data_IF_499241133272
#
_entry.id   IF_499241133272
#
_cell.length_a   1.000
_cell.length_b   1.000
_cell.length_c   1.000
_cell.angle_alpha   90.00
_cell.angle_beta   90.00
_cell.angle_gamma   90.00
#
_symmetry.space_group_name_H-M   'P 1'
#
loop_
_entity.id
_entity.type
_entity.pdbx_description
1 polymer ?
#
# COMPACT_ATOMS: atom_id res chain seq x y z
N UNK A 1 8.74 8.07 -13.19
CA UNK A 1 9.40 8.18 -12.09
C UNK A 1 8.34 7.39 -11.19
N UNK A 2 8.98 6.26 -9.97
CA UNK A 2 8.15 5.64 -9.43
C UNK A 2 8.08 6.49 -8.08
N UNK A 3 6.60 6.99 -7.50
CA UNK A 3 6.46 7.61 -6.24
C UNK A 3 6.60 6.91 -5.17
N UNK A 4 6.56 7.58 -3.98
CA UNK A 4 6.69 6.88 -2.31
C UNK A 4 5.82 6.08 -2.07
N UNK A 5 5.63 5.24 -1.18
CA UNK A 5 5.18 4.58 -0.33
C UNK A 5 4.28 5.70 0.98
N UNK A 6 4.45 7.33 1.39
CA UNK A 6 4.15 7.41 2.14
C UNK A 6 2.87 7.30 2.55
N UNK A 7 2.72 7.25 4.33
CA UNK A 7 1.62 7.37 5.24
C UNK A 7 1.09 9.22 5.40
N UNK A 8 0.46 9.18 4.81
CA UNK A 8 -0.53 10.89 5.47
C UNK A 8 -0.78 10.88 6.88
N UNK A 9 -0.39 10.32 7.82
CA UNK A 9 -0.94 10.06 9.39
C UNK A 9 -1.30 11.62 9.88
N UNK A 10 -0.71 12.53 9.44
CA UNK A 10 -0.49 13.72 10.19
C UNK A 10 -1.44 15.11 9.07
N UNK A 11 -1.97 14.50 8.23
CA UNK A 11 -2.46 15.78 6.96
C UNK A 11 -3.92 16.08 7.45
N UNK A 12 -5.23 15.07 8.26
CA UNK A 12 -6.31 15.22 8.32
C UNK A 12 -6.34 14.87 9.95
N UNK A 13 -7.16 15.98 10.25
CA UNK A 13 -7.69 16.01 11.75
C UNK A 13 -8.68 14.78 12.15
N UNK A 14 -8.97 13.63 11.50
CA UNK A 14 -9.57 12.79 11.88
C UNK A 14 -8.95 11.44 12.36
N UNK A 15 -9.50 10.32 12.86
CA UNK A 15 -8.93 9.80 13.29
C UNK A 15 -8.49 8.37 12.06
N UNK A 16 -7.56 7.86 12.38
CA UNK A 16 -6.43 7.48 11.51
C UNK A 16 -7.22 6.35 11.09
N UNK A 17 -7.37 5.39 9.37
CA UNK A 17 -7.96 4.68 9.41
C UNK A 17 -7.28 3.45 10.01
N UNK A 18 -5.91 3.26 10.33
CA UNK A 18 -5.78 2.04 11.23
C UNK A 18 -5.74 2.15 12.62
N UNK A 19 -6.33 3.27 13.76
CA UNK A 19 -6.77 3.67 14.39
C UNK A 19 -8.25 2.76 14.38
N UNK A 20 -8.89 2.62 13.37
CA UNK A 20 -10.33 2.16 12.81
C UNK A 20 -10.13 0.46 13.10
N UNK A 21 -8.93 -0.09 12.68
CA UNK A 21 -9.24 -1.48 12.73
C UNK A 21 -8.47 -2.19 14.04
N UNK A 22 -9.02 -3.11 14.79
CA UNK A 22 -9.21 -3.75 15.85
C UNK A 22 -7.64 -4.36 15.87
N UNK A 23 -6.76 -4.06 16.83
CA UNK A 23 -5.35 -4.69 17.11
C UNK A 23 -5.25 -6.24 16.87
N UNK A 24 -6.25 -7.22 16.77
CA UNK A 24 -6.33 -8.59 16.78
C UNK A 24 -7.20 -8.97 15.56
N UNK A 25 -7.14 -7.73 14.39
CA UNK A 25 -7.48 -7.99 13.51
C UNK A 25 -6.90 -8.72 12.35
N UNK A 26 -7.42 -10.13 12.15
CA UNK A 26 -6.43 -10.43 10.85
C UNK A 26 -5.59 -9.39 9.54
N UNK A 27 -6.44 -9.15 9.24
CA UNK A 27 -5.34 -7.63 7.88
C UNK A 27 -4.29 -7.51 8.70
N UNK A 28 -3.93 -7.11 10.14
CA UNK A 28 -2.06 -6.80 10.53
C UNK A 28 -1.45 -7.45 10.12
N UNK A 29 -1.93 -8.79 10.48
CA UNK A 29 -1.00 -9.84 10.65
C UNK A 29 -0.71 -10.42 8.35
N UNK A 30 -1.52 -9.80 7.56
CA UNK A 30 -1.78 -10.42 6.34
C UNK A 30 -0.78 -8.81 5.86
N UNK A 31 -1.14 -7.63 6.43
CA UNK A 31 -0.19 -6.47 6.04
C UNK A 31 1.32 -6.90 5.84
N UNK A 32 1.57 -7.23 7.17
CA UNK A 32 2.88 -7.40 7.54
C UNK A 32 3.46 -8.66 6.57
N UNK A 33 2.86 -9.48 6.10
CA UNK A 33 3.21 -10.30 5.42
C UNK A 33 3.34 -9.89 4.15
N UNK A 34 2.31 -9.03 3.50
CA UNK A 34 2.11 -8.42 2.25
C UNK A 34 3.43 -7.11 1.79
N UNK A 35 3.60 -6.48 3.29
CA UNK A 35 4.82 -5.78 3.39
C UNK A 35 6.38 -6.25 2.87
N UNK A 36 6.44 -7.28 3.44
CA UNK A 36 7.29 -7.98 3.55
C UNK A 36 7.82 -8.15 1.95
N UNK A 37 6.95 -9.12 1.04
CA UNK A 37 6.70 -9.37 -0.13
C UNK A 37 7.08 -8.29 -1.28
N UNK A 38 6.19 -7.15 -0.76
CA UNK A 38 6.91 -6.07 -1.75
C UNK A 38 7.85 -5.36 -1.52
N UNK A 39 8.51 -5.23 -0.21
CA UNK A 39 9.92 -4.58 -0.17
C UNK A 39 10.44 -5.74 -1.14
N UNK A 40 10.33 -7.14 -1.03
CA UNK A 40 11.52 -8.16 -1.88
C UNK A 40 11.14 -7.68 -3.34
N UNK A 41 10.09 -7.42 -3.99
CA UNK A 41 9.87 -6.71 -5.32
C UNK A 41 10.34 -5.60 -5.64
N UNK A 42 11.06 -4.57 -4.34
CA UNK A 42 11.06 -3.10 -4.41
C UNK A 42 12.12 -2.86 -5.83
N UNK A 43 13.28 -3.90 -6.38
CA UNK A 43 14.76 -3.78 -7.45
C UNK A 43 13.14 -3.52 -8.98
N UNK A 44 12.19 -4.60 -8.59
CA UNK A 44 11.54 -5.22 -10.01
C UNK A 44 11.05 -3.86 -10.31
N UNK A 45 10.37 -3.42 -9.04
CA UNK A 45 9.18 -2.28 -9.50
C UNK A 45 9.95 -0.77 -9.87
N UNK A 46 11.44 -0.20 -9.28
CA UNK A 46 12.12 0.57 -10.05
C UNK A 46 12.68 0.62 -10.93
N UNK A 47 13.18 -1.19 -11.53
CA UNK A 47 13.52 -1.61 -13.00
C UNK A 47 12.12 -1.31 -14.24
N UNK A 48 11.19 -1.46 -13.85
CA UNK A 48 9.94 -0.83 -14.67
C UNK A 48 9.48 0.87 -14.64
N UNK A 49 10.34 1.77 -13.97
CA UNK A 49 9.94 2.88 -13.95
C UNK A 49 11.10 4.00 -14.83
N UNK A 50 9.99 5.25 -15.51
CA UNK A 50 11.33 5.83 -16.12
C UNK A 50 11.51 6.62 -15.25
N UNK A 51 13.18 7.38 -15.63
CA UNK A 51 14.19 7.69 -14.66
C UNK A 51 13.35 9.56 -14.61
N UNK A 52 12.68 9.75 -15.43
CA UNK A 52 12.13 11.05 -15.98
C UNK A 52 10.52 11.12 -15.54
N UNK A 53 10.49 12.45 -15.64
CA UNK A 53 8.64 12.96 -15.52
C UNK A 53 8.12 12.73 -14.21
N UNK A 54 6.65 13.12 -13.96
CA UNK A 54 5.71 12.78 -12.96
C UNK A 54 5.88 11.70 -12.38
N UNK A 55 6.07 12.01 -11.09
CA UNK A 55 6.27 10.12 -10.11
C UNK A 55 4.72 9.53 -10.21
N UNK A 56 4.81 8.13 -10.36
CA UNK A 56 2.92 7.94 -10.55
C UNK A 56 2.91 7.40 -8.87
N UNK A 57 1.68 6.80 -8.82
CA UNK A 57 1.24 6.19 -7.36
C UNK A 57 2.43 4.75 -7.43
N UNK A 58 2.72 4.63 -6.39
CA UNK A 58 3.60 3.56 -6.04
C UNK A 58 2.79 1.91 -6.51
N UNK A 59 3.63 1.15 -7.02
CA UNK A 59 2.38 -0.29 -7.27
C UNK A 59 2.18 -0.87 -5.68
N UNK A 60 2.78 -0.88 -4.55
CA UNK A 60 2.33 -1.21 -3.12
C UNK A 60 1.27 -1.12 -2.94
N UNK A 61 0.66 0.37 -3.35
CA UNK A 61 -0.54 1.13 -2.56
C UNK A 61 -1.88 0.43 -3.26
N UNK A 62 -1.24 0.11 -4.55
CA UNK A 62 -2.33 -0.47 -5.97
C UNK A 62 -2.74 -1.82 -5.25
N UNK A 63 -1.52 -3.15 -5.27
CA UNK A 63 -1.42 -4.17 -4.70
C UNK A 63 -2.30 -4.37 -3.27
N UNK A 64 -1.82 -3.38 -2.33
CA UNK A 64 -2.62 -3.41 -1.12
C UNK A 64 -4.33 -3.65 -1.39
N UNK A 65 -4.14 -2.31 -1.82
CA UNK A 65 -6.19 -1.91 -2.34
C UNK A 65 -6.41 -2.70 -3.52
N UNK A 66 -5.90 -3.96 -3.99
CA UNK A 66 -6.22 -5.06 -5.05
C UNK A 66 -6.43 -6.36 -4.01
N UNK A 67 -5.54 -6.50 -2.66
CA UNK A 67 -5.71 -7.22 -1.65
C UNK A 67 -7.10 -7.23 -0.76
N UNK A 68 -7.71 -6.38 -0.36
CA UNK A 68 -8.81 -6.26 -0.02
C UNK A 68 -10.16 -5.77 -1.03
N UNK A 69 -9.78 -5.67 -2.13
CA UNK A 69 -11.17 -5.80 -3.09
C UNK A 69 -11.01 -7.60 -3.01
N UNK A 70 -10.10 -8.66 -3.23
CA UNK A 70 -10.31 -9.81 -3.19
C UNK A 70 -10.72 -10.20 -1.65
N UNK A 71 -10.05 -10.01 -0.62
CA UNK A 71 -10.96 -10.37 0.57
C UNK A 71 -12.17 -9.77 1.33
N UNK A 72 -12.84 -8.83 0.66
CA UNK A 72 -14.27 -8.55 0.72
C UNK A 72 -14.78 -8.59 -0.34
N UNK A 73 -14.30 -8.74 -1.64
CA UNK A 73 -15.29 -8.66 -2.70
C UNK A 73 -15.76 -7.44 -3.12
N UNK A 74 -15.00 -6.36 -2.87
CA UNK A 74 -14.67 -4.82 -3.35
C UNK A 74 -15.28 -5.01 -4.79
N UNK A 75 -16.05 -4.82 -5.40
CA UNK A 75 -16.43 -4.36 -7.07
C UNK A 75 -15.25 -3.19 -7.29
N UNK A 76 -14.71 -3.51 -8.45
CA UNK A 76 -13.79 -2.09 -8.92
C UNK A 76 -15.00 -0.75 -9.88
#
# INVERSE_FOLDING_TARGET
>A
MRGDDDHQDGLFSYVSLDARVPKTHPLRTVREMVDRALAGMSREFEAIYAAEGRPSIAPERLLRALLLQVFYSIRS
#
